data_IF_331192813854
#
_entry.id   IF_331192813854
#
_cell.length_a   1.000
_cell.length_b   1.000
_cell.length_c   1.000
_cell.angle_alpha   90.00
_cell.angle_beta   90.00
_cell.angle_gamma   90.00
#
_symmetry.space_group_name_H-M   'P 1'
#
loop_
_entity.id
_entity.type
_entity.pdbx_description
1 polymer ?
#
# COMPACT_ATOMS: atom_id res chain seq x y z
N UNK A 1 0.46 -23.39 20.10
CA UNK A 1 0.73 -23.21 18.72
C UNK A 1 1.97 -22.98 18.78
N UNK A 2 3.18 -23.50 18.22
CA UNK A 2 4.27 -23.00 18.02
C UNK A 2 4.82 -21.80 17.33
N UNK A 3 5.70 -21.31 17.59
CA UNK A 3 6.12 -20.12 17.07
C UNK A 3 6.41 -20.09 15.45
N UNK A 4 6.79 -21.27 14.75
CA UNK A 4 6.70 -20.93 13.44
C UNK A 4 5.87 -21.07 12.62
N UNK A 5 5.03 -21.82 13.79
CA UNK A 5 3.47 -22.14 13.03
C UNK A 5 2.79 -20.75 12.91
N UNK A 6 2.53 -20.03 13.81
CA UNK A 6 1.94 -18.69 13.95
C UNK A 6 2.47 -17.64 12.86
N UNK A 7 4.00 -17.95 12.46
CA UNK A 7 4.49 -16.83 11.61
C UNK A 7 3.99 -17.80 10.16
N UNK A 8 4.36 -18.55 9.71
CA UNK A 8 3.78 -19.31 8.29
C UNK A 8 2.22 -19.34 8.23
N UNK A 9 0.72 -19.20 9.42
CA UNK A 9 0.20 -18.92 9.33
C UNK A 9 -0.12 -17.53 8.97
N UNK A 10 0.46 -16.82 9.45
CA UNK A 10 0.71 -15.26 9.46
C UNK A 10 0.83 -14.35 7.72
N UNK A 11 1.83 -15.33 8.13
CA UNK A 11 2.63 -15.07 6.13
C UNK A 11 1.22 -15.34 5.17
N UNK A 12 0.96 -16.85 5.17
CA UNK A 12 -0.54 -17.06 4.93
C UNK A 12 -1.57 -16.60 4.62
N UNK A 13 -2.24 -15.62 5.42
CA UNK A 13 -3.39 -15.39 5.32
C UNK A 13 -2.48 -13.74 4.52
N UNK A 14 -1.61 -13.07 5.25
CA UNK A 14 -1.03 -12.14 3.93
C UNK A 14 -1.05 -12.10 3.03
N UNK A 15 -0.77 -13.57 2.27
CA UNK A 15 -0.52 -13.66 0.76
C UNK A 15 -2.06 -13.92 0.21
N UNK A 16 -2.91 -14.57 1.02
CA UNK A 16 -4.09 -15.11 0.66
C UNK A 16 -5.08 -13.80 0.61
N UNK A 17 -4.63 -12.50 1.55
CA UNK A 17 -5.63 -11.19 1.26
C UNK A 17 -4.48 -10.35 0.15
N UNK A 18 -3.49 -10.51 -0.34
CA UNK A 18 -2.96 -9.84 -1.55
C UNK A 18 -3.62 -11.08 -2.88
N UNK A 19 -3.65 -12.05 -2.94
CA UNK A 19 -4.04 -12.79 -3.93
C UNK A 19 -5.41 -12.89 -4.19
N UNK A 20 -6.36 -12.43 -3.14
CA UNK A 20 -7.93 -12.87 -3.02
C UNK A 20 -8.68 -11.77 -4.35
N UNK A 21 -8.08 -10.68 -4.56
CA UNK A 21 -8.45 -9.59 -5.48
C UNK A 21 -8.56 -10.54 -6.64
N UNK A 22 -7.34 -11.29 -7.17
CA UNK A 22 -6.61 -11.38 -8.29
C UNK A 22 -7.69 -12.80 -8.72
N UNK A 23 -8.20 -13.71 -7.63
CA UNK A 23 -9.05 -14.91 -7.84
C UNK A 23 -10.12 -14.98 -8.09
N UNK A 24 -10.91 -14.20 -7.08
CA UNK A 24 -11.99 -13.94 -6.94
C UNK A 24 -12.88 -13.06 -7.40
N UNK A 25 -13.61 -13.13 -8.37
CA UNK A 25 -14.62 -12.46 -9.47
C UNK A 25 -15.37 -11.48 -8.99
N UNK A 26 -15.17 -10.33 -9.18
CA UNK A 26 -16.16 -9.23 -8.24
C UNK A 26 -15.18 -8.58 -7.17
N UNK A 27 -14.34 -9.31 -6.67
CA UNK A 27 -13.44 -8.75 -5.25
C UNK A 27 -12.34 -7.88 -6.02
N UNK A 28 -12.26 -7.89 -7.32
CA UNK A 28 -11.09 -6.64 -7.58
C UNK A 28 -12.22 -5.37 -7.98
N UNK A 29 -11.23 -4.19 -8.10
CA UNK A 29 -12.09 -3.08 -8.58
C UNK A 29 -10.86 -2.19 -9.36
N UNK A 30 -11.28 -0.98 -9.56
CA UNK A 30 -9.94 0.19 -10.45
C UNK A 30 -9.13 -0.08 -9.42
N UNK A 31 -7.86 0.01 -9.25
CA UNK A 31 -6.90 -0.14 -8.60
C UNK A 31 -6.74 1.49 -8.93
N UNK A 32 -7.33 2.34 -8.58
CA UNK A 32 -6.94 3.96 -8.75
C UNK A 32 -6.60 4.95 -7.85
N UNK A 33 -5.35 5.45 -7.52
CA UNK A 33 -5.08 6.24 -6.61
C UNK A 33 -5.66 6.74 -5.91
N UNK A 34 -6.23 7.32 -4.68
CA UNK A 34 -6.92 8.44 -3.66
C UNK A 34 -7.13 9.59 -4.12
N UNK A 35 -6.20 9.88 -5.21
CA UNK A 35 -6.39 11.53 -5.63
C UNK A 35 -7.27 11.39 -6.68
N UNK A 36 -7.73 10.02 -7.10
CA UNK A 36 -8.89 10.02 -7.99
C UNK A 36 -10.15 10.10 -8.06
N UNK A 37 -10.22 9.19 -6.78
CA UNK A 37 -11.91 9.49 -6.03
C UNK A 37 -11.92 10.58 -5.28
N UNK A 38 -10.86 11.54 -4.93
CA UNK A 38 -11.54 12.51 -4.20
C UNK A 38 -11.37 13.47 -5.50
N UNK A 39 -11.26 13.69 -6.40
CA UNK A 39 -11.54 14.59 -7.84
C UNK A 39 -13.09 13.98 -8.42
N UNK A 40 -13.14 12.73 -8.48
CA UNK A 40 -14.52 12.19 -8.79
C UNK A 40 -15.79 12.73 -7.84
N UNK A 41 -15.28 12.31 -6.70
CA UNK A 41 -16.44 12.88 -5.79
C UNK A 41 -16.69 14.72 -5.34
N UNK A 42 -15.43 15.18 -5.84
CA UNK A 42 -15.83 16.38 -5.79
C UNK A 42 -16.55 17.09 -6.90
N UNK A 43 -16.27 16.22 -8.49
CA UNK A 43 -16.93 17.02 -9.63
C UNK A 43 -18.13 16.54 -9.33
N UNK A 44 -18.96 15.13 -8.24
CA UNK A 44 -20.69 14.71 -8.31
C UNK A 44 -20.52 15.97 -7.58
N UNK A 45 -19.90 16.79 -6.01
CA UNK A 45 -20.62 16.96 -5.59
C UNK A 45 -20.87 19.08 -5.70
N UNK A 46 -19.87 19.42 -6.46
CA UNK A 46 -19.41 20.55 -7.07
C UNK A 46 -18.91 20.60 -8.18
N UNK A 47 -20.06 20.59 -9.28
CA UNK A 47 -19.77 20.19 -10.61
C UNK A 47 -18.81 21.63 -11.13
N UNK A 48 -19.52 22.93 -10.47
CA UNK A 48 -18.25 24.41 -10.74
C UNK A 48 -17.14 24.69 -9.98
N UNK A 49 -16.56 23.26 -9.31
CA UNK A 49 -15.48 23.65 -8.79
C UNK A 49 -14.29 23.62 -9.91
N UNK A 50 -13.35 24.92 -9.21
CA UNK A 50 -12.14 25.47 -9.93
C UNK A 50 -11.18 24.38 -8.88
N UNK A 51 -10.02 23.81 -9.74
CA UNK A 51 -8.90 23.68 -8.65
C UNK A 51 -8.25 24.72 -8.11
N UNK A 52 -8.23 25.30 -7.44
CA UNK A 52 -7.11 26.48 -6.44
C UNK A 52 -5.62 26.05 -6.46
N UNK A 53 -5.04 24.84 -6.89
CA UNK A 53 -3.69 24.41 -7.45
C UNK A 53 -3.67 23.34 -8.29
N UNK A 54 -2.80 24.17 -9.11
CA UNK A 54 -2.63 22.71 -9.84
C UNK A 54 -0.99 22.55 -10.13
N UNK A 55 -0.58 20.98 -10.10
CA UNK A 55 -0.11 20.16 -10.06
C UNK A 55 1.30 21.07 -10.72
N UNK A 56 2.53 21.32 -10.16
CA UNK A 56 3.68 21.71 -11.18
C UNK A 56 4.43 21.23 -11.88
N UNK A 57 4.47 19.66 -11.31
CA UNK A 57 5.08 18.33 -11.84
C UNK A 57 3.68 17.41 -12.39
N UNK A 58 3.54 16.72 -13.53
CA UNK A 58 2.80 15.38 -13.89
C UNK A 58 3.57 14.78 -14.61
N UNK A 59 3.45 13.40 -14.56
CA UNK A 59 3.93 12.12 -14.79
C UNK A 59 3.75 12.22 -16.27
N UNK A 60 4.65 12.13 -17.02
CA UNK A 60 4.43 11.90 -18.46
C UNK A 60 3.47 10.42 -18.77
N UNK A 61 3.44 9.51 -17.60
CA UNK A 61 2.31 8.59 -17.93
C UNK A 61 1.63 7.88 -16.69
N UNK A 62 0.64 7.23 -16.74
CA UNK A 62 -0.20 6.94 -15.25
C UNK A 62 1.13 5.54 -15.02
N UNK A 63 1.49 4.71 -15.93
CA UNK A 63 2.08 3.77 -15.36
C UNK A 63 3.73 4.31 -14.52
N UNK A 64 4.16 5.71 -15.37
CA UNK A 64 5.45 6.00 -14.58
C UNK A 64 4.95 6.92 -12.95
N UNK A 65 3.67 6.82 -12.47
CA UNK A 65 3.41 7.41 -11.73
C UNK A 65 3.20 6.58 -10.66
N UNK A 66 2.31 4.80 -11.16
CA UNK A 66 2.59 3.83 -10.47
C UNK A 66 3.84 2.90 -10.27
N UNK A 67 4.59 3.13 -11.08
CA UNK A 67 5.79 2.63 -10.79
C UNK A 67 6.61 3.61 -9.60
N UNK A 68 6.40 4.68 -9.51
CA UNK A 68 6.86 6.11 -8.52
C UNK A 68 6.34 5.57 -7.14
N UNK A 69 5.13 5.25 -7.47
CA UNK A 69 3.86 4.90 -5.60
C UNK A 69 4.35 3.22 -5.56
N UNK A 70 4.53 2.60 -6.44
CA UNK A 70 5.51 1.36 -5.96
C UNK A 70 6.49 1.67 -5.37
N UNK A 71 8.26 2.10 -6.00
CA UNK A 71 8.88 2.21 -5.65
C UNK A 71 9.22 2.85 -3.79
N UNK A 72 8.18 4.31 -3.57
CA UNK A 72 7.56 4.40 -1.97
C UNK A 72 7.20 3.43 -1.45
N UNK A 73 6.42 3.01 -1.68
CA UNK A 73 5.92 1.98 -0.97
C UNK A 73 6.84 0.50 -0.49
N UNK A 74 7.54 0.05 -1.69
CA UNK A 74 8.62 -0.97 -1.09
C UNK A 74 9.84 -0.41 -0.25
N UNK A 75 10.18 0.86 -0.91
CA UNK A 75 11.25 1.89 0.52
C UNK A 75 10.38 2.19 1.69
N UNK A 76 9.51 2.26 2.06
CA UNK A 76 8.79 2.17 3.15
C UNK A 76 8.49 0.98 3.78
N UNK A 77 8.09 0.11 3.20
CA UNK A 77 7.93 -1.78 3.58
C UNK A 77 9.47 -2.18 4.17
N UNK A 78 10.80 -1.37 3.44
CA UNK A 78 11.52 -2.09 3.73
C UNK A 78 12.26 -1.52 4.93
N UNK A 79 12.11 -0.03 5.41
CA UNK A 79 12.52 0.56 6.35
C UNK A 79 11.49 -0.16 7.49
N UNK A 80 10.34 -0.37 7.60
CA UNK A 80 9.07 -0.79 8.84
C UNK A 80 10.05 -2.26 8.82
N UNK A 81 10.16 -3.14 8.01
CA UNK A 81 10.95 -4.41 8.28
C UNK A 81 12.12 -4.42 9.06
N UNK A 82 12.64 -3.00 8.63
CA UNK A 82 14.18 -2.72 8.92
C UNK A 82 14.35 -2.69 10.91
N UNK A 83 13.59 -1.42 10.98
CA UNK A 83 13.19 -1.05 12.13
C UNK A 83 12.29 -2.10 13.28
N UNK A 84 11.49 -3.26 12.64
CA UNK A 84 10.91 -3.77 13.35
C UNK A 84 12.03 -4.92 13.44
N UNK A 85 12.75 -4.81 12.78
CA UNK A 85 13.39 -6.42 12.78
C UNK A 85 14.40 -5.97 13.91
N UNK A 86 15.30 -4.83 13.93
CA UNK A 86 16.11 -4.24 14.92
C UNK A 86 15.89 -4.21 16.18
N UNK A 87 14.58 -3.73 16.49
CA UNK A 87 14.13 -4.02 17.92
C UNK A 87 13.79 -4.97 18.47
N UNK A 88 13.22 -6.33 17.21
CA UNK A 88 13.24 -7.60 17.70
C UNK A 88 14.56 -8.20 18.49
N UNK A 89 15.19 -7.94 17.75
CA UNK A 89 16.82 -8.82 17.94
C UNK A 89 17.09 -8.26 19.41
N UNK A 90 16.88 -7.06 19.42
CA UNK A 90 17.57 -6.08 21.09
C UNK A 90 16.62 -7.04 22.30
N UNK A 91 15.25 -7.23 21.51
CA UNK A 91 14.96 -8.14 22.99
C UNK A 91 15.63 -9.52 23.04
N UNK A 92 16.03 -9.83 22.16
CA UNK A 92 16.29 -11.28 22.29
C UNK A 92 17.46 -11.84 22.67
N UNK A 93 18.47 -10.64 22.69
CA UNK A 93 19.36 -10.75 23.02
C UNK A 93 19.81 -9.91 24.70
N UNK A 94 18.73 -8.96 25.46
CA UNK A 94 18.85 -8.47 26.48
C UNK A 94 18.03 -9.80 27.36
N UNK A 95 17.19 -10.75 27.12
CA UNK A 95 16.76 -11.72 27.46
C UNK A 95 17.46 -13.24 27.49
N UNK A 96 18.57 -13.03 27.31
CA UNK A 96 19.32 -14.08 27.53
C UNK A 96 20.97 -13.70 28.22
#
# INVERSE_FOLDING_TARGET
MSPKVRTILMLAAAAALIAAPLVIPGLGGDFKGSDDKAVEAIAELAPGYKPWFESLWKPPSDEVQSLLFSLQAAIGAGFLGYVIGRRSTRKNVADR
#
